data_IF_242668593322
#
_entry.id   IF_242668593322
#
_cell.length_a   1.000
_cell.length_b   1.000
_cell.length_c   1.000
_cell.angle_alpha   90.00
_cell.angle_beta   90.00
_cell.angle_gamma   90.00
#
_symmetry.space_group_name_H-M   'P 1'
#
loop_
_entity.id
_entity.type
_entity.pdbx_description
1 polymer ?
#
# COMPACT_ATOMS: atom_id res chain seq x y z
N UNK A 1 23.97 -2.09 -42.60
CA UNK A 1 24.25 -1.16 -41.15
C UNK A 1 22.97 -0.73 -40.30
N UNK A 2 22.97 -1.01 -39.10
CA UNK A 2 21.81 0.00 -38.69
C UNK A 2 22.19 -1.01 -36.94
N UNK A 3 23.15 -0.17 -36.59
CA UNK A 3 23.96 -0.54 -35.51
C UNK A 3 22.98 0.40 -34.04
N UNK A 4 22.79 -0.26 -33.14
CA UNK A 4 22.25 0.18 -31.81
C UNK A 4 21.35 -0.52 -31.11
N UNK A 5 21.56 -1.34 -30.65
CA UNK A 5 21.29 -2.57 -29.45
C UNK A 5 21.75 -2.00 -28.39
N UNK A 6 21.14 -0.46 -27.07
CA UNK A 6 21.52 -0.70 -26.33
C UNK A 6 22.59 -1.08 -25.23
N UNK A 7 24.04 -0.74 -25.52
CA UNK A 7 24.82 -1.10 -24.75
C UNK A 7 24.79 -0.42 -23.48
N UNK A 8 23.87 -1.27 -22.29
CA UNK A 8 23.88 -1.28 -21.08
C UNK A 8 25.21 -1.55 -20.06
N UNK A 9 25.90 -0.25 -20.53
CA UNK A 9 27.42 -0.15 -20.21
C UNK A 9 27.56 -0.53 -18.61
N UNK A 10 28.19 -1.36 -18.31
CA UNK A 10 28.10 -2.79 -17.00
C UNK A 10 29.29 -1.52 -15.98
N UNK A 11 28.92 -0.52 -15.76
CA UNK A 11 29.46 0.33 -14.54
C UNK A 11 29.87 -0.41 -13.25
N UNK A 12 30.84 -0.87 -12.91
CA UNK A 12 31.37 -1.35 -11.69
C UNK A 12 30.51 -1.19 -10.55
N UNK A 13 29.67 -2.12 -9.33
CA UNK A 13 29.06 -1.49 -8.45
C UNK A 13 29.77 -0.95 -7.25
N UNK A 14 30.41 0.19 -7.59
CA UNK A 14 30.90 0.89 -6.74
C UNK A 14 29.83 1.03 -5.76
N UNK A 15 30.06 1.84 -4.48
CA UNK A 15 29.07 2.43 -3.59
C UNK A 15 28.55 3.99 -4.05
N UNK A 16 27.98 4.05 -4.65
CA UNK A 16 27.03 5.73 -5.21
C UNK A 16 26.70 6.50 -4.13
N UNK A 17 27.44 7.66 -3.49
CA UNK A 17 26.91 8.24 -3.02
C UNK A 17 26.03 9.33 -3.38
N UNK A 18 24.57 9.08 -1.91
CA UNK A 18 23.21 9.60 -2.75
C UNK A 18 22.81 10.68 -3.15
N UNK A 19 24.11 11.50 -3.23
CA UNK A 19 24.26 12.96 -3.31
C UNK A 19 24.68 13.33 -4.38
N UNK A 20 25.67 12.30 -4.96
CA UNK A 20 25.77 12.27 -6.30
C UNK A 20 24.60 11.42 -7.56
N UNK A 21 23.56 11.59 -6.89
CA UNK A 21 22.38 10.83 -7.91
C UNK A 21 21.50 12.06 -8.43
N UNK A 22 21.39 12.25 -9.81
CA UNK A 22 20.76 13.36 -10.50
C UNK A 22 19.27 13.38 -9.69
N UNK A 23 18.67 14.81 -10.06
CA UNK A 23 16.84 14.61 -9.41
C UNK A 23 16.10 13.79 -10.11
N UNK A 24 15.41 13.30 -9.08
CA UNK A 24 14.05 12.21 -10.28
C UNK A 24 13.35 12.75 -11.04
N UNK A 25 13.00 12.61 -12.21
CA UNK A 25 12.35 13.15 -13.23
C UNK A 25 11.25 13.54 -12.80
N UNK A 26 10.13 14.46 -13.39
CA UNK A 26 8.90 14.82 -13.11
C UNK A 26 8.05 13.18 -12.89
N UNK A 27 8.34 12.70 -13.81
CA UNK A 27 6.88 11.47 -13.68
C UNK A 27 7.48 10.78 -12.86
N UNK A 28 8.93 10.17 -12.51
CA UNK A 28 8.79 9.30 -11.46
C UNK A 28 8.61 10.15 -9.73
N UNK A 29 8.94 11.41 -9.86
CA UNK A 29 8.55 12.30 -8.97
C UNK A 29 7.24 12.67 -8.33
N UNK A 30 6.32 12.13 -9.29
CA UNK A 30 4.49 12.63 -9.36
C UNK A 30 4.33 11.05 -9.20
N UNK A 31 4.63 10.19 -9.47
CA UNK A 31 4.22 8.72 -9.02
C UNK A 31 4.76 8.08 -7.81
N UNK A 32 6.10 8.86 -7.47
CA UNK A 32 6.30 8.45 -6.29
C UNK A 32 5.69 9.09 -5.03
N UNK A 33 5.53 10.28 -5.29
CA UNK A 33 4.61 11.07 -3.71
C UNK A 33 2.97 10.66 -4.03
N UNK A 34 2.53 10.08 -5.28
CA UNK A 34 1.40 9.10 -5.11
C UNK A 34 1.16 7.96 -4.23
N UNK A 35 2.40 7.41 -4.72
CA UNK A 35 2.74 6.20 -3.90
C UNK A 35 3.11 6.50 -2.52
N UNK A 36 3.52 7.11 -2.08
CA UNK A 36 4.28 7.78 -0.22
C UNK A 36 2.58 8.01 0.20
N UNK A 37 1.88 9.20 -0.48
CA UNK A 37 0.46 9.29 -0.15
C UNK A 37 -0.44 8.04 0.27
N UNK A 38 -0.32 7.48 -0.27
CA UNK A 38 -0.99 6.00 -1.05
C UNK A 38 -0.51 5.23 0.61
N UNK A 39 0.50 4.91 0.67
CA UNK A 39 1.16 4.45 1.59
C UNK A 39 1.01 4.64 2.78
N UNK A 40 1.17 6.40 3.39
CA UNK A 40 1.05 6.75 4.87
C UNK A 40 -0.61 6.93 5.02
N UNK A 41 -1.25 6.85 4.00
CA UNK A 41 -2.84 6.94 4.33
C UNK A 41 -3.03 5.62 4.79
N UNK A 42 -2.71 4.47 4.39
CA UNK A 42 -2.89 2.86 4.75
C UNK A 42 -2.57 2.91 6.14
N UNK A 43 -0.94 3.11 6.32
CA UNK A 43 -0.12 2.98 7.59
C UNK A 43 -1.32 3.84 8.56
N UNK A 44 -1.84 5.17 8.51
CA UNK A 44 -2.49 5.76 9.23
C UNK A 44 -3.93 5.06 9.77
N UNK A 45 -4.98 4.60 8.86
CA UNK A 45 -5.79 4.08 8.55
C UNK A 45 -5.70 2.33 9.99
N UNK A 46 -4.80 1.75 8.93
CA UNK A 46 -3.90 0.69 9.61
C UNK A 46 -4.08 0.21 11.49
N UNK A 47 -3.14 1.51 11.89
CA UNK A 47 -2.94 1.72 13.48
C UNK A 47 -4.07 2.22 13.93
N UNK A 48 -5.11 3.46 13.58
CA UNK A 48 -6.64 3.36 14.14
C UNK A 48 -7.22 1.85 13.77
N UNK A 49 -6.79 1.52 13.32
CA UNK A 49 -7.86 0.16 13.40
C UNK A 49 -7.22 -1.15 14.27
N UNK A 50 -6.35 -1.65 14.02
CA UNK A 50 -5.22 -2.04 15.13
C UNK A 50 -5.67 -1.17 16.73
N UNK A 51 -5.50 0.04 16.96
CA UNK A 51 -5.87 0.53 18.06
C UNK A 51 -6.97 0.66 18.77
N UNK A 52 -8.19 0.25 17.64
CA UNK A 52 -9.56 0.31 18.11
C UNK A 52 -10.16 -0.90 18.95
N UNK A 53 -9.38 -2.04 18.46
CA UNK A 53 -9.22 -3.53 19.43
C UNK A 53 -9.29 -3.12 21.19
N UNK A 54 -8.05 -2.68 21.62
CA UNK A 54 -7.78 -2.02 22.40
C UNK A 54 -8.87 -1.21 23.37
N UNK A 55 -9.38 -0.37 22.61
CA UNK A 55 -10.20 0.44 23.09
C UNK A 55 -11.38 -0.54 23.05
N UNK A 56 -12.12 -1.38 22.12
CA UNK A 56 -12.89 -2.08 22.45
C UNK A 56 -13.02 -2.68 23.62
N UNK A 57 -11.90 -3.22 23.58
CA UNK A 57 -11.87 -3.95 24.74
C UNK A 57 -11.89 -3.68 25.80
N UNK A 58 -11.13 -2.44 26.04
CA UNK A 58 -11.39 -1.70 27.51
C UNK A 58 -13.28 -1.12 27.57
N UNK A 59 -13.70 -0.75 26.88
CA UNK A 59 -14.79 0.15 26.87
C UNK A 59 -16.13 -0.95 27.25
N UNK A 60 -16.20 -2.49 26.38
CA UNK A 60 -17.03 -3.38 26.05
C UNK A 60 -16.51 -4.56 26.34
N UNK A 61 -15.67 -5.03 27.31
CA UNK A 61 -15.18 -6.39 27.47
C UNK A 61 -16.25 -7.49 28.04
N UNK A 62 -17.32 -7.51 28.41
CA UNK A 62 -18.34 -8.19 28.41
C UNK A 62 -19.03 -8.42 26.70
N UNK A 63 -18.90 -7.82 26.12
CA UNK A 63 -18.74 -8.03 24.53
C UNK A 63 -18.28 -8.86 24.03
N UNK A 64 -17.01 -7.50 23.84
CA UNK A 64 -15.59 -7.75 23.58
C UNK A 64 -15.02 -9.73 23.26
N UNK A 65 -14.91 -10.26 24.54
CA UNK A 65 -14.82 -11.30 24.67
C UNK A 65 -15.66 -12.63 24.91
N UNK A 66 -16.76 -11.94 24.10
CA UNK A 66 -17.83 -13.19 24.31
C UNK A 66 -17.76 -13.97 23.32
N UNK A 67 -17.06 -15.80 23.12
CA UNK A 67 -16.76 -16.36 21.94
C UNK A 67 -18.25 -16.74 21.50
N UNK A 68 -18.47 -16.68 20.12
CA UNK A 68 -19.45 -16.58 19.42
C UNK A 68 -18.95 -18.36 18.46
N UNK A 69 -18.07 -18.74 17.91
CA UNK A 69 -17.93 -19.72 17.45
C UNK A 69 -16.52 -20.16 17.35
N UNK A 70 -16.25 -21.36 17.53
CA UNK A 70 -14.47 -22.18 17.15
C UNK A 70 -13.27 -21.10 17.70
N UNK A 71 -14.26 -20.83 19.39
CA UNK A 71 -13.11 -19.79 20.32
C UNK A 71 -12.73 -18.87 19.93
N UNK A 72 -13.21 -17.85 18.55
CA UNK A 72 -13.17 -16.71 18.20
C UNK A 72 -14.11 -15.81 18.67
N UNK A 73 -13.56 -14.04 19.37
CA UNK A 73 -14.60 -13.69 20.24
C UNK A 73 -15.14 -12.79 19.45
N UNK A 74 -16.45 -11.95 19.61
CA UNK A 74 -16.75 -10.79 18.87
C UNK A 74 -15.86 -9.65 18.60
N UNK A 75 -15.13 -9.19 19.43
CA UNK A 75 -13.86 -8.11 18.29
C UNK A 75 -12.73 -8.98 17.58
N UNK A 76 -12.44 -10.35 17.41
CA UNK A 76 -11.97 -11.03 16.65
C UNK A 76 -12.54 -11.27 14.85
N UNK A 77 -13.77 -11.22 15.60
CA UNK A 77 -14.63 -11.76 14.22
C UNK A 77 -14.74 -10.40 13.39
N UNK A 78 -15.87 -9.13 14.26
CA UNK A 78 -15.78 -8.34 13.52
C UNK A 78 -14.30 -7.75 12.75
N UNK A 79 -13.39 -7.68 13.82
CA UNK A 79 -11.76 -7.52 13.14
C UNK A 79 -11.68 -8.12 11.56
N UNK A 80 -11.73 -9.03 11.33
CA UNK A 80 -11.60 -10.35 10.29
C UNK A 80 -12.59 -9.84 9.38
N UNK A 81 -13.75 -9.42 9.60
CA UNK A 81 -14.96 -8.88 8.52
C UNK A 81 -14.30 -7.10 8.02
N UNK A 82 -13.85 -6.39 8.59
CA UNK A 82 -13.31 -5.07 8.63
C UNK A 82 -12.46 -5.43 7.36
N UNK A 83 -11.13 -6.21 8.25
CA UNK A 83 -9.94 -6.34 7.36
C UNK A 83 -10.43 -6.83 5.79
N UNK A 84 -11.14 -8.30 5.41
CA UNK A 84 -11.85 -8.14 4.55
C UNK A 84 -12.36 -7.39 3.59
N UNK A 85 -13.63 -6.26 4.02
CA UNK A 85 -13.98 -5.33 3.42
C UNK A 85 -12.91 -4.38 2.84
N UNK A 86 -11.52 -3.97 3.37
CA UNK A 86 -10.10 -3.53 3.21
C UNK A 86 -9.65 -3.71 2.15
N UNK A 87 -9.25 -5.49 2.42
CA UNK A 87 -9.03 -5.66 1.12
C UNK A 87 -9.60 -5.50 -0.13
N UNK A 88 -10.76 -5.86 -0.21
CA UNK A 88 -11.76 -5.78 -1.41
C UNK A 88 -11.41 -4.14 -1.98
N UNK A 89 -11.59 -2.98 -0.80
CA UNK A 89 -11.28 -1.52 -1.16
C UNK A 89 -9.93 -1.48 -1.90
N UNK A 90 -8.85 -1.94 -1.02
CA UNK A 90 -7.63 -1.51 -2.17
C UNK A 90 -7.46 -2.05 -3.22
N UNK A 91 -7.61 -3.64 -3.57
CA UNK A 91 -7.86 -4.13 -4.78
C UNK A 91 -8.81 -3.49 -5.88
N UNK A 92 -9.87 -2.91 -5.52
CA UNK A 92 -10.96 -2.18 -6.26
C UNK A 92 -9.79 -0.78 -6.56
N UNK A 93 -9.18 -0.15 -5.65
CA UNK A 93 -8.41 0.81 -5.85
C UNK A 93 -7.22 0.85 -6.90
N UNK A 94 -7.06 -0.23 -6.68
CA UNK A 94 -5.66 -0.66 -7.27
C UNK A 94 -5.84 -0.93 -8.56
N UNK A 95 -7.23 -1.68 -8.72
CA UNK A 95 -7.36 -2.30 -10.45
C UNK A 95 -8.06 -0.98 -11.07
N UNK A 96 -8.99 0.02 -10.42
CA UNK A 96 -9.23 1.30 -11.18
C UNK A 96 -8.43 2.05 -11.20
N UNK A 97 -7.29 2.58 -10.49
CA UNK A 97 -6.45 3.35 -10.76
C UNK A 97 -5.06 2.77 -11.96
N UNK A 98 -4.95 1.45 -11.66
CA UNK A 98 -4.26 0.72 -12.60
C UNK A 98 -4.87 1.00 -13.74
N UNK A 99 -6.09 0.40 -14.64
CA UNK A 99 -6.64 0.78 -15.43
C UNK A 99 -6.70 2.01 -15.98
N UNK A 100 -6.68 3.21 -15.35
CA UNK A 100 -7.17 4.59 -15.79
C UNK A 100 -5.59 5.22 -15.77
N UNK A 101 -4.31 4.88 -15.11
CA UNK A 101 -3.36 5.12 -15.73
C UNK A 101 -2.75 4.59 -16.83
N UNK A 102 -2.96 2.99 -17.29
CA UNK A 102 -2.61 2.68 -18.42
C UNK A 102 -3.15 3.32 -19.36
N UNK A 103 -4.87 3.52 -19.58
CA UNK A 103 -5.63 3.99 -20.66
C UNK A 103 -5.00 5.85 -20.70
N UNK A 104 -4.04 6.30 -19.58
CA UNK A 104 -3.62 7.21 -19.76
C UNK A 104 -2.42 7.53 -20.62
N UNK A 105 -1.78 6.46 -20.28
CA UNK A 105 -0.26 5.91 -21.25
C UNK A 105 -0.17 5.23 -22.27
N UNK A 106 -1.32 4.84 -22.84
CA UNK A 106 -1.80 3.91 -24.06
C UNK A 106 -2.05 4.92 -25.47
N UNK A 107 -1.63 5.79 -25.60
CA UNK A 107 -1.96 6.85 -26.22
C UNK A 107 -0.43 7.05 -27.18
N UNK A 108 -0.11 6.06 -27.52
CA UNK A 108 1.14 6.13 -28.90
C UNK A 108 0.15 5.49 -30.03
#
# INVERSE_FOLDING_TARGET
>A
MADNKNDYDYVAHGTVDFKDLPPLDSETNEIMHDELRTGVSLTVFYFIMIFSIPVLNWYFPAIAFKPIWGGMTVTWFITSIVMMAMAFIIAYIHTKLYEKRLAKYDHD
#
